data_IF_399645479918
#
_entry.id   IF_399645479918
#
_cell.length_a   1.000
_cell.length_b   1.000
_cell.length_c   1.000
_cell.angle_alpha   90.00
_cell.angle_beta   90.00
_cell.angle_gamma   90.00
#
_symmetry.space_group_name_H-M   'P 1'
#
loop_
_entity.id
_entity.type
_entity.pdbx_description
1 polymer ?
#
# COMPACT_ATOMS: atom_id res chain seq x y z
N UNK A 1 -9.39 -5.63 -23.95
CA UNK A 1 -9.16 -4.25 -24.07
C UNK A 1 -8.89 -4.21 -22.58
N UNK A 2 -7.11 -3.46 -21.94
CA UNK A 2 -6.98 -3.49 -20.58
C UNK A 2 -8.25 -3.14 -20.12
N UNK A 3 -8.52 -3.93 -18.62
CA UNK A 3 -9.42 -3.18 -17.73
C UNK A 3 -8.38 -1.98 -16.69
N UNK A 4 -8.55 -1.11 -16.77
CA UNK A 4 -7.42 -0.03 -15.78
C UNK A 4 -8.13 -0.43 -14.39
N UNK A 5 -7.01 -0.25 -13.34
CA UNK A 5 -7.36 -0.09 -11.89
C UNK A 5 -7.50 1.29 -11.40
N UNK A 6 -8.86 1.06 -10.72
CA UNK A 6 -9.42 2.14 -10.01
C UNK A 6 -8.28 2.69 -9.00
N UNK A 7 -6.92 2.88 -9.27
CA UNK A 7 -5.79 2.76 -8.36
C UNK A 7 -5.47 4.64 -8.88
N UNK A 8 -4.50 5.56 -7.83
CA UNK A 8 -4.00 6.89 -8.02
C UNK A 8 -3.07 7.00 -7.59
N UNK A 9 -1.73 7.64 -7.96
CA UNK A 9 -0.63 8.23 -7.48
C UNK A 9 -0.41 9.84 -6.85
N UNK A 10 -0.17 9.99 -5.92
CA UNK A 10 0.16 11.67 -5.64
C UNK A 10 1.85 11.65 -5.90
N UNK A 11 2.10 12.38 -6.75
CA UNK A 11 3.38 12.62 -7.09
C UNK A 11 3.62 14.16 -6.47
N UNK A 12 5.03 14.49 -6.12
CA UNK A 12 5.65 15.71 -5.39
C UNK A 12 6.82 15.76 -6.79
N UNK A 13 6.84 16.88 -7.86
CA UNK A 13 8.05 16.31 -8.60
C UNK A 13 7.95 15.06 -9.51
N UNK A 14 9.20 14.35 -8.97
CA UNK A 14 10.02 13.14 -9.43
C UNK A 14 9.20 12.23 -8.35
N UNK A 15 9.00 12.81 -7.09
CA UNK A 15 9.14 11.25 -6.10
C UNK A 15 7.63 11.14 -5.53
N UNK A 16 7.42 9.75 -5.69
CA UNK A 16 5.76 9.22 -5.55
C UNK A 16 5.70 9.65 -3.65
N UNK A 17 4.67 10.04 -3.52
CA UNK A 17 4.43 10.20 -2.03
C UNK A 17 3.19 9.63 -1.61
N UNK A 18 2.53 9.22 -1.77
CA UNK A 18 1.64 8.23 -1.57
C UNK A 18 0.67 7.59 -2.50
N UNK A 19 0.59 6.55 -2.78
CA UNK A 19 -0.12 5.69 -3.72
C UNK A 19 -1.79 5.03 -2.92
N UNK A 20 -2.91 5.12 -3.75
CA UNK A 20 -3.78 4.99 -2.86
C UNK A 20 -4.83 3.87 -4.25
N UNK A 21 -5.91 3.40 -3.96
CA UNK A 21 -7.54 2.77 -4.90
C UNK A 21 -8.15 1.94 -4.11
N UNK A 22 -8.99 1.57 -5.09
CA UNK A 22 -10.08 0.99 -4.88
C UNK A 22 -9.46 -0.27 -4.54
N UNK A 23 -10.72 -1.37 -3.19
CA UNK A 23 -9.84 -2.63 -3.01
C UNK A 23 -11.14 -3.38 -3.39
N UNK A 24 -10.75 -4.79 -3.79
CA UNK A 24 -11.73 -5.64 -4.29
C UNK A 24 -12.38 -5.98 -3.13
N UNK A 25 -13.60 -5.86 -3.31
CA UNK A 25 -14.93 -6.14 -1.89
C UNK A 25 -15.56 -7.11 -2.20
N UNK A 26 -15.71 -7.60 -3.88
CA UNK A 26 -16.57 -9.29 -4.00
C UNK A 26 -15.82 -10.38 -3.63
N UNK A 27 -15.90 -11.23 -3.04
CA UNK A 27 -15.07 -12.44 -2.53
C UNK A 27 -13.97 -13.21 -3.66
N UNK A 28 -15.50 -13.31 -4.58
CA UNK A 28 -15.30 -14.27 -5.48
C UNK A 28 -14.39 -13.12 -6.47
N UNK A 29 -14.44 -13.02 -7.24
CA UNK A 29 -13.30 -11.57 -7.76
C UNK A 29 -11.92 -12.02 -7.22
N UNK A 30 -12.12 -11.51 -5.58
CA UNK A 30 -10.68 -11.36 -4.88
C UNK A 30 -10.04 -12.69 -4.87
N UNK A 31 -10.81 -13.80 -4.58
CA UNK A 31 -9.74 -14.94 -4.87
C UNK A 31 -9.80 -15.30 -5.97
N UNK A 32 -10.64 -15.37 -7.18
CA UNK A 32 -10.14 -14.78 -9.03
C UNK A 32 -8.46 -14.15 -9.20
N UNK A 33 -8.79 -13.16 -8.42
CA UNK A 33 -7.58 -12.29 -8.27
C UNK A 33 -6.15 -12.63 -7.52
N UNK A 34 -6.33 -13.19 -6.39
CA UNK A 34 -5.18 -13.96 -5.82
C UNK A 34 -4.69 -15.53 -6.66
N UNK A 35 -5.38 -16.36 -7.53
CA UNK A 35 -5.54 -17.30 -8.21
C UNK A 35 -4.17 -16.57 -9.47
N UNK A 36 -4.74 -15.53 -9.76
CA UNK A 36 -3.93 -15.26 -11.14
C UNK A 36 -3.05 -14.44 -11.09
N UNK A 37 -2.42 -14.25 -9.64
CA UNK A 37 -1.31 -14.39 -8.93
C UNK A 37 -0.52 -14.85 -8.48
N UNK A 38 -0.74 -16.16 -9.05
CA UNK A 38 -0.13 -17.48 -8.46
C UNK A 38 -0.25 -17.80 -6.26
N UNK A 39 -1.31 -16.83 -5.94
CA UNK A 39 -1.09 -16.69 -4.36
C UNK A 39 -2.39 -17.93 -4.68
N UNK A 40 -2.01 -18.66 -3.32
CA UNK A 40 -2.83 -19.92 -2.51
C UNK A 40 -4.00 -19.14 -1.75
N UNK A 41 -5.46 -19.15 -2.06
CA UNK A 41 -6.19 -18.68 -1.35
C UNK A 41 -6.82 -18.65 -0.08
N UNK A 42 -6.17 -20.71 0.62
CA UNK A 42 -6.18 -20.96 1.82
C UNK A 42 -5.24 -20.19 2.92
N UNK A 43 -4.06 -19.91 1.89
CA UNK A 43 -3.13 -18.72 2.98
C UNK A 43 -3.75 -17.38 3.31
N UNK A 44 -4.52 -17.18 2.84
CA UNK A 44 -5.21 -15.36 3.17
C UNK A 44 -6.41 -15.80 4.01
N UNK A 45 -6.94 -17.08 4.45
CA UNK A 45 -8.37 -17.55 4.95
C UNK A 45 -8.51 -16.23 6.02
N UNK A 46 -7.98 -16.14 6.86
CA UNK A 46 -7.79 -14.88 7.83
C UNK A 46 -7.92 -13.63 7.09
N UNK A 47 -8.07 -12.78 6.17
CA UNK A 47 -7.98 -11.90 5.51
C UNK A 47 -9.29 -11.65 5.12
N UNK A 48 -9.31 -13.13 4.13
CA UNK A 48 -10.61 -13.26 2.77
C UNK A 48 -12.12 -13.04 3.87
N UNK A 49 -11.76 -14.40 5.08
CA UNK A 49 -12.82 -14.33 5.99
C UNK A 49 -13.98 -13.48 6.12
N UNK A 50 -13.49 -12.23 6.29
CA UNK A 50 -14.19 -11.02 6.57
C UNK A 50 -14.69 -10.15 5.56
N UNK A 51 -14.43 -11.04 4.49
CA UNK A 51 -15.51 -10.26 3.07
C UNK A 51 -16.68 -11.59 2.82
N UNK A 52 -16.79 -12.72 3.63
CA UNK A 52 -17.87 -13.08 3.25
C UNK A 52 -19.46 -12.43 4.36
N UNK A 53 -18.81 -11.70 5.02
CA UNK A 53 -19.58 -11.18 5.59
C UNK A 53 -20.32 -9.83 5.34
N UNK A 54 -19.84 -9.12 4.21
CA UNK A 54 -20.30 -8.35 3.28
C UNK A 54 -19.83 -7.27 3.95
N UNK A 55 -18.42 -6.82 3.14
CA UNK A 55 -17.78 -5.39 3.55
C UNK A 55 -18.41 -4.90 1.70
N UNK A 56 -18.53 -3.40 2.54
CA UNK A 56 -18.91 -2.13 1.63
C UNK A 56 -17.86 -1.91 0.66
N UNK A 57 -18.17 -1.11 -0.42
CA UNK A 57 -17.30 -0.51 -1.18
C UNK A 57 -16.05 -0.19 -0.63
N UNK A 58 -14.87 -0.37 -0.58
CA UNK A 58 -14.29 1.14 0.27
C UNK A 58 -12.80 1.10 -0.72
N UNK A 59 -12.20 2.35 -0.23
CA UNK A 59 -11.25 2.50 -0.76
C UNK A 59 -9.61 3.39 0.46
N UNK A 60 -8.36 3.27 -0.02
CA UNK A 60 -7.63 3.71 0.90
C UNK A 60 -6.30 4.23 0.36
N UNK A 61 -5.63 4.75 1.20
CA UNK A 61 -3.94 5.78 0.40
C UNK A 61 -3.27 5.32 1.68
N UNK A 62 -2.08 5.39 1.69
CA UNK A 62 -0.82 5.14 2.52
C UNK A 62 0.38 6.48 2.55
N UNK A 63 0.73 6.79 3.45
CA UNK A 63 1.34 7.73 3.21
C UNK A 63 2.55 7.92 3.81
N UNK A 64 3.98 7.85 3.91
CA UNK A 64 5.14 7.83 4.50
C UNK A 64 5.08 9.17 5.63
N UNK A 65 5.02 9.20 7.10
CA UNK A 65 5.11 10.51 7.27
C UNK A 65 6.76 11.41 7.08
N UNK A 66 7.72 10.10 7.29
CA UNK A 66 9.25 10.41 7.17
C UNK A 66 9.14 11.32 5.63
N UNK A 67 8.85 10.40 4.77
CA UNK A 67 8.86 11.52 3.28
C UNK A 67 8.06 12.56 3.47
N UNK A 68 6.81 13.01 4.09
CA UNK A 68 6.24 13.46 4.03
C UNK A 68 7.32 15.12 4.47
N UNK A 69 7.63 14.51 5.51
CA UNK A 69 8.88 15.66 6.53
C UNK A 69 10.30 16.04 5.54
N UNK A 70 10.86 14.58 4.88
CA UNK A 70 11.68 15.22 3.75
C UNK A 70 10.93 16.60 2.71
N UNK A 71 9.76 16.22 2.50
CA UNK A 71 9.49 17.55 1.41
C UNK A 71 9.05 18.82 1.94
N UNK A 72 8.67 18.46 3.31
CA UNK A 72 8.53 20.19 3.83
C UNK A 72 9.63 20.48 4.51
N UNK A 73 11.15 19.71 4.83
CA UNK A 73 12.28 20.26 5.54
C UNK A 73 13.21 20.76 4.02
N UNK A 74 12.96 19.77 3.21
CA UNK A 74 13.82 19.99 2.09
C UNK A 74 15.04 18.90 2.01
N UNK A 75 14.71 17.89 3.01
CA UNK A 75 16.45 17.25 3.56
C UNK A 75 16.15 15.93 2.21
N UNK A 76 17.70 15.80 1.89
CA UNK A 76 17.86 15.22 0.75
C UNK A 76 17.71 13.74 0.90
N UNK A 77 17.74 13.02 2.28
CA UNK A 77 17.65 11.94 2.46
C UNK A 77 16.48 12.02 3.83
N UNK A 78 15.98 10.79 3.79
CA UNK A 78 14.81 10.26 4.56
C UNK A 78 15.52 9.80 6.26
N UNK A 79 16.55 9.57 6.11
CA UNK A 79 17.28 9.15 7.23
C UNK A 79 17.06 10.69 8.58
N UNK A 80 17.67 11.83 7.68
CA UNK A 80 17.20 12.81 8.80
C UNK A 80 16.65 13.68 8.72
N UNK A 81 15.16 13.23 8.76
CA UNK A 81 13.93 13.01 9.24
C UNK A 81 13.08 12.02 9.84
N UNK A 82 14.19 10.86 10.40
CA UNK A 82 13.67 9.98 11.33
C UNK A 82 14.71 9.98 12.87
N UNK A 83 14.44 9.92 13.82
CA UNK A 83 14.90 10.36 15.06
C UNK A 83 16.13 8.96 15.01
N UNK A 84 15.50 7.63 14.57
CA UNK A 84 16.68 6.30 15.19
C UNK A 84 16.50 5.57 13.57
N UNK A 85 16.74 6.19 12.62
CA UNK A 85 16.74 5.80 10.96
C UNK A 85 17.19 3.76 11.22
N UNK A 86 16.23 3.43 9.81
CA UNK A 86 16.75 2.13 10.40
C UNK A 86 16.84 1.74 8.72
N UNK A 87 18.00 0.63 8.59
CA UNK A 87 17.98 0.12 7.45
C UNK A 87 18.99 -1.54 7.05
N UNK A 88 19.27 -1.55 6.11
CA UNK A 88 19.71 -3.13 6.37
C UNK A 88 21.35 -3.15 7.02
N UNK A 89 21.97 -1.93 7.05
CA UNK A 89 22.91 -1.76 7.56
C UNK A 89 22.95 -1.51 9.21
N UNK A 90 21.88 -1.24 9.46
CA UNK A 90 21.69 -0.32 10.79
C UNK A 90 20.83 -0.86 11.05
N UNK A 91 20.73 -1.40 12.48
CA UNK A 91 19.98 -2.62 13.15
C UNK A 91 19.97 -1.58 14.89
N UNK A 92 20.62 -0.61 15.40
CA UNK A 92 20.65 -0.54 16.93
C UNK A 92 21.31 0.76 16.79
N UNK A 93 20.96 2.38 17.68
CA UNK A 93 19.68 1.72 17.99
C UNK A 93 18.55 1.73 17.09
#
# INVERSE_FOLDING_TARGET
>A
GQQLSRGFDLNFGRDEMTSGGQREHRIDVLIENLKSMDLNPEEFEFYVAGFRHGVPPHAGWGLGVERILMVLTGANNVRETVLFPRDLNRYCP
#
